data_IF_517292194151
#
_entry.id   IF_517292194151
#
_cell.length_a   1.000
_cell.length_b   1.000
_cell.length_c   1.000
_cell.angle_alpha   90.00
_cell.angle_beta   90.00
_cell.angle_gamma   90.00
#
_symmetry.space_group_name_H-M   'P 1'
#
loop_
_entity.id
_entity.type
_entity.pdbx_description
1 polymer ?
#
# COMPACT_ATOMS: atom_id res chain seq x y z
N UNK A 1 27.35 34.73 14.72
CA UNK A 1 26.97 33.68 15.78
C UNK A 1 25.17 33.64 15.32
N UNK A 2 24.77 33.17 14.69
CA UNK A 2 23.39 32.87 14.15
C UNK A 2 22.64 31.60 15.00
N UNK A 3 21.99 31.99 16.19
CA UNK A 3 21.52 30.67 16.97
C UNK A 3 20.40 30.45 16.08
N UNK A 4 20.63 28.57 16.34
CA UNK A 4 19.65 27.93 15.43
C UNK A 4 18.79 27.72 16.52
N UNK A 5 17.32 27.82 16.63
CA UNK A 5 15.82 27.79 17.42
C UNK A 5 15.93 26.19 16.63
N UNK A 6 15.86 24.89 17.38
CA UNK A 6 15.16 23.68 17.44
C UNK A 6 13.80 23.50 18.39
N UNK A 7 12.92 24.26 17.77
CA UNK A 7 11.73 23.54 18.59
C UNK A 7 10.73 22.49 18.03
N UNK A 8 11.23 21.41 17.86
CA UNK A 8 10.33 19.67 17.34
C UNK A 8 9.97 19.76 18.62
N UNK A 9 8.28 20.23 18.34
CA UNK A 9 7.29 19.98 18.96
C UNK A 9 6.85 18.31 19.18
N UNK A 10 7.45 17.72 20.23
CA UNK A 10 7.44 15.98 19.85
C UNK A 10 6.45 16.17 20.86
N UNK A 11 4.53 15.79 20.35
CA UNK A 11 3.68 15.38 21.09
C UNK A 11 3.81 14.10 21.74
N UNK A 12 3.80 13.85 23.07
CA UNK A 12 3.90 12.86 23.86
C UNK A 12 3.38 11.57 23.09
N UNK A 13 4.47 10.44 23.53
CA UNK A 13 3.70 8.89 22.99
C UNK A 13 3.00 8.90 24.21
N UNK A 14 1.48 8.66 24.38
CA UNK A 14 0.53 8.23 25.24
C UNK A 14 0.43 6.65 24.87
N UNK A 15 0.66 5.76 25.75
CA UNK A 15 0.56 4.40 26.14
C UNK A 15 -0.80 3.96 25.16
N UNK A 16 -0.58 2.76 24.26
CA UNK A 16 -0.95 1.86 23.37
C UNK A 16 -0.89 0.71 23.47
N UNK A 17 -0.75 0.15 24.71
CA UNK A 17 -1.22 -0.96 25.43
C UNK A 17 -1.77 -0.92 27.07
N UNK A 18 -3.14 -1.31 27.09
CA UNK A 18 -3.89 -1.96 28.05
C UNK A 18 -5.52 -1.40 28.58
N UNK A 19 -6.43 -1.63 27.13
CA UNK A 19 -7.81 -2.18 28.22
C UNK A 19 -8.84 -2.99 27.51
N UNK A 20 -9.72 -3.77 28.18
CA UNK A 20 -10.08 -5.13 27.34
C UNK A 20 -11.85 -4.27 27.25
N UNK A 21 -11.83 -4.09 26.47
CA UNK A 21 -13.53 -3.65 25.71
C UNK A 21 -13.72 -4.16 24.92
N UNK A 22 -14.38 -5.00 23.63
CA UNK A 22 -14.01 -5.43 22.50
C UNK A 22 -15.01 -4.98 21.67
N UNK A 23 -15.80 -4.20 22.14
CA UNK A 23 -16.48 -3.49 20.53
C UNK A 23 -17.41 -2.26 20.47
N UNK A 24 -16.39 -1.17 21.14
CA UNK A 24 -16.42 0.55 21.12
C UNK A 24 -14.92 1.15 20.33
N UNK A 25 -13.82 -0.64 20.86
CA UNK A 25 -12.23 0.04 19.82
C UNK A 25 -11.96 -0.02 18.87
N UNK A 26 -13.11 -0.51 17.49
CA UNK A 26 -12.88 -1.09 16.20
C UNK A 26 -12.70 0.09 15.58
N UNK A 27 -14.32 0.79 15.89
CA UNK A 27 -14.45 2.06 14.97
C UNK A 27 -13.25 3.19 15.38
N UNK A 28 -12.61 3.06 16.70
CA UNK A 28 -11.99 4.24 16.79
C UNK A 28 -10.44 4.22 16.38
N UNK A 29 -9.79 3.18 15.70
CA UNK A 29 -8.46 3.14 15.31
C UNK A 29 -8.99 3.74 13.99
N UNK A 30 -9.44 3.55 12.49
CA UNK A 30 -10.06 4.14 11.81
C UNK A 30 -9.83 5.62 11.92
N UNK A 31 -10.98 5.77 12.62
CA UNK A 31 -11.01 7.09 12.59
C UNK A 31 -10.14 8.21 13.44
N UNK A 32 -8.69 7.65 14.31
CA UNK A 32 -8.03 8.06 14.80
C UNK A 32 -6.97 8.58 13.56
N UNK A 33 -6.83 7.23 13.16
CA UNK A 33 -5.83 7.43 11.49
C UNK A 33 -6.40 8.67 10.77
N UNK A 34 -7.41 8.72 10.64
CA UNK A 34 -8.52 9.42 9.68
C UNK A 34 -8.27 11.18 10.08
N UNK A 35 -8.18 11.09 11.25
CA UNK A 35 -8.19 12.24 12.07
C UNK A 35 -6.63 13.11 11.82
N UNK A 36 -6.05 12.09 12.05
CA UNK A 36 -4.43 12.41 11.97
C UNK A 36 -3.94 12.61 11.18
N UNK A 37 -4.05 11.55 9.97
CA UNK A 37 -3.52 12.18 8.53
C UNK A 37 -4.49 13.66 7.84
N UNK A 38 -5.85 13.34 8.34
CA UNK A 38 -5.74 14.72 7.79
C UNK A 38 -5.30 15.99 8.55
N UNK A 39 -4.99 16.06 10.01
CA UNK A 39 -4.27 16.77 10.41
C UNK A 39 -3.07 17.17 9.40
N UNK A 40 -2.08 16.03 9.40
CA UNK A 40 -1.04 16.56 8.64
C UNK A 40 -0.74 16.64 7.23
N UNK A 41 -1.69 16.11 6.50
CA UNK A 41 -2.09 16.90 5.10
C UNK A 41 -2.65 18.68 5.56
N UNK A 42 -2.84 18.76 6.35
CA UNK A 42 -3.36 19.99 6.48
C UNK A 42 -1.71 20.97 6.92
N UNK A 43 -1.11 20.48 7.69
CA UNK A 43 -0.23 21.04 8.15
C UNK A 43 1.09 21.27 6.89
N UNK A 44 0.92 20.09 6.18
CA UNK A 44 2.11 19.76 4.55
C UNK A 44 1.53 20.68 3.59
N UNK A 45 -0.03 21.00 3.56
CA UNK A 45 -0.17 21.70 3.08
C UNK A 45 -0.15 23.59 2.44
N UNK A 46 -0.07 23.66 3.98
CA UNK A 46 0.56 24.98 4.63
C UNK A 46 2.21 25.36 3.59
N UNK A 47 2.95 24.55 4.00
CA UNK A 47 4.05 24.48 3.35
C UNK A 47 4.35 24.38 1.98
N UNK A 48 3.69 23.58 1.62
CA UNK A 48 3.43 23.59 -0.02
C UNK A 48 2.12 23.45 -0.40
N UNK A 49 1.70 24.72 -0.78
CA UNK A 49 0.03 25.22 -0.99
C UNK A 49 -0.41 23.83 -2.20
N UNK A 50 -1.68 23.68 -2.61
CA UNK A 50 -2.32 23.23 -3.29
C UNK A 50 -2.44 23.56 -4.51
N UNK A 51 -2.08 24.68 -5.46
CA UNK A 51 -1.82 25.52 -6.24
C UNK A 51 -0.17 24.69 -6.85
N UNK A 52 1.12 24.63 -5.71
CA UNK A 52 2.17 24.92 -5.97
C UNK A 52 2.22 23.37 -6.33
N UNK A 53 1.97 21.92 -5.62
CA UNK A 53 2.26 20.48 -5.54
C UNK A 53 1.85 20.40 -7.12
N UNK A 54 0.29 21.06 -7.64
CA UNK A 54 -0.52 20.46 -8.60
C UNK A 54 0.75 21.11 -9.85
N UNK A 55 1.36 22.19 -9.83
CA UNK A 55 2.10 22.30 -10.86
C UNK A 55 3.32 22.35 -10.71
N UNK A 56 3.81 21.19 -10.10
CA UNK A 56 5.36 20.76 -9.45
C UNK A 56 5.17 19.53 -10.15
N UNK A 57 3.81 18.27 -9.49
CA UNK A 57 3.65 17.23 -10.30
C UNK A 57 3.76 17.01 -11.46
N UNK A 58 2.62 18.32 -11.79
CA UNK A 58 2.47 18.80 -13.74
C UNK A 58 4.00 18.55 -14.50
N UNK A 59 5.06 19.39 -13.67
CA UNK A 59 6.36 19.50 -14.58
C UNK A 59 7.14 18.16 -14.40
N UNK A 60 6.59 17.27 -13.72
CA UNK A 60 7.65 15.96 -14.05
C UNK A 60 7.13 15.33 -15.70
N UNK A 61 8.19 15.12 -16.06
CA UNK A 61 8.33 14.25 -17.48
C UNK A 61 8.18 12.72 -17.54
N UNK A 62 9.19 12.21 -16.10
CA UNK A 62 9.34 10.81 -16.54
C UNK A 62 7.83 10.40 -16.24
N UNK A 63 7.64 9.43 -17.05
CA UNK A 63 5.72 8.57 -16.37
C UNK A 63 5.80 7.59 -15.85
N UNK A 64 4.60 7.27 -15.20
CA UNK A 64 4.71 6.01 -14.33
C UNK A 64 5.05 4.64 -14.70
N UNK A 65 5.30 3.73 -13.95
CA UNK A 65 6.22 2.53 -14.75
C UNK A 65 4.84 1.26 -15.08
N UNK A 66 3.83 2.07 -14.79
CA UNK A 66 2.54 1.21 -14.93
C UNK A 66 2.45 0.08 -14.03
N UNK A 67 1.76 0.21 -12.80
CA UNK A 67 1.86 -1.09 -11.33
C UNK A 67 0.59 -1.89 -12.39
N UNK A 68 -0.42 -1.61 -12.82
CA UNK A 68 -1.48 -2.67 -13.08
C UNK A 68 -0.59 -3.39 -13.99
N UNK A 69 -0.35 -2.65 -15.38
CA UNK A 69 0.33 -3.40 -16.66
C UNK A 69 1.26 -4.32 -15.79
N UNK A 70 2.25 -4.26 -14.85
CA UNK A 70 2.93 -5.87 -14.55
C UNK A 70 2.31 -6.73 -14.01
N UNK A 71 1.71 -6.20 -13.35
CA UNK A 71 0.51 -7.17 -12.88
C UNK A 71 0.12 -7.88 -14.07
N UNK A 72 -0.67 -7.62 -14.78
CA UNK A 72 -0.88 -7.95 -16.04
C UNK A 72 0.11 -9.00 -17.16
N UNK A 73 1.04 -8.21 -17.07
CA UNK A 73 2.21 -9.18 -17.57
C UNK A 73 2.40 -10.82 -17.03
N UNK A 74 2.64 -10.45 -15.43
CA UNK A 74 2.54 -11.85 -14.98
C UNK A 74 1.87 -12.82 -14.85
N UNK A 75 0.67 -12.24 -14.98
CA UNK A 75 -0.33 -13.19 -15.09
C UNK A 75 -0.74 -13.78 -16.65
N UNK A 76 -0.22 -13.41 -17.35
CA UNK A 76 -0.44 -13.75 -18.97
C UNK A 76 1.00 -14.76 -19.09
N UNK A 77 1.73 -14.69 -18.35
CA UNK A 77 3.17 -15.52 -18.29
C UNK A 77 3.13 -16.74 -17.35
N UNK A 78 1.82 -16.45 -16.96
CA UNK A 78 1.12 -17.80 -16.22
C UNK A 78 2.17 -17.93 -14.61
N UNK A 79 2.71 -16.66 -14.53
CA UNK A 79 3.40 -15.76 -13.05
C UNK A 79 3.03 -15.39 -12.13
N UNK A 80 3.12 -15.81 -10.88
CA UNK A 80 2.59 -14.92 -9.87
C UNK A 80 3.09 -13.25 -9.87
N UNK A 81 2.24 -12.46 -9.58
CA UNK A 81 2.00 -10.54 -10.14
C UNK A 81 2.22 -10.57 -7.85
N UNK A 82 3.98 -10.55 -7.47
CA UNK A 82 3.89 -10.37 -6.10
C UNK A 82 4.30 -8.95 -6.29
N UNK A 83 3.35 -8.25 -5.61
CA UNK A 83 3.97 -6.96 -4.62
C UNK A 83 4.01 -7.05 -3.43
N UNK A 84 5.67 -6.89 -3.43
CA UNK A 84 6.33 -7.05 -2.17
C UNK A 84 6.21 -6.12 -1.60
N UNK A 85 5.95 -6.11 -0.47
CA UNK A 85 5.86 -5.02 0.70
C UNK A 85 6.59 -4.78 1.41
N UNK A 86 7.12 -3.42 1.98
CA UNK A 86 8.34 -2.45 2.64
C UNK A 86 7.66 -2.08 3.96
N UNK A 87 8.21 -2.53 4.85
CA UNK A 87 7.65 -1.68 6.18
C UNK A 87 8.58 -1.99 7.55
N UNK A 88 8.39 -0.40 7.51
CA UNK A 88 9.67 -0.73 9.13
C UNK A 88 8.75 -1.52 10.62
N UNK A 89 7.73 -0.99 10.70
CA UNK A 89 6.64 -1.93 11.43
C UNK A 89 5.44 -1.52 11.48
N UNK A 90 4.53 -2.69 12.24
CA UNK A 90 2.87 -3.02 11.69
C UNK A 90 2.49 -2.58 13.22
N UNK A 91 0.64 -2.21 13.83
CA UNK A 91 0.27 -1.97 15.06
C UNK A 91 -0.08 -3.63 15.25
N UNK A 92 -0.02 -4.39 14.47
CA UNK A 92 -0.06 -6.20 14.97
C UNK A 92 1.24 -6.91 15.28
N UNK A 93 2.18 -6.35 14.48
CA UNK A 93 3.61 -7.08 15.11
C UNK A 93 4.78 -6.39 15.62
N UNK A 94 4.24 -5.10 15.64
CA UNK A 94 5.56 -4.42 16.29
C UNK A 94 6.91 -3.74 15.20
N UNK A 95 7.94 -3.87 15.44
CA UNK A 95 9.12 -3.03 14.72
C UNK A 95 9.34 -4.74 14.15
N UNK A 96 9.57 -4.78 12.74
CA UNK A 96 9.86 -5.89 11.67
C UNK A 96 11.41 -5.77 11.69
N UNK A 97 12.11 -4.65 11.53
CA UNK A 97 13.17 -5.04 10.78
C UNK A 97 13.96 -3.57 11.79
N UNK A 98 14.94 -3.99 12.29
CA UNK A 98 16.23 -3.19 13.15
C UNK A 98 17.06 -2.05 12.14
N UNK A 99 17.34 -2.80 10.91
CA UNK A 99 18.07 -2.42 9.74
C UNK A 99 17.34 -2.10 8.72
N UNK A 100 16.82 -0.77 8.68
CA UNK A 100 15.32 -0.91 7.55
C UNK A 100 16.02 -0.14 6.24
N UNK A 101 16.72 -0.83 5.34
CA UNK A 101 17.47 -0.19 4.02
C UNK A 101 16.31 -0.37 3.00
N UNK A 102 15.62 0.49 2.30
CA UNK A 102 14.67 0.27 1.17
C UNK A 102 15.23 0.49 0.19
N UNK A 103 16.28 0.60 -0.10
CA UNK A 103 17.80 0.28 -1.75
C UNK A 103 18.02 -1.49 -1.30
N UNK A 104 18.43 -1.63 -0.43
CA UNK A 104 18.89 -3.06 -0.76
C UNK A 104 17.70 -3.91 -0.30
N UNK A 105 16.75 -3.49 0.02
CA UNK A 105 15.30 -4.30 -0.08
C UNK A 105 14.94 -4.55 -1.01
N UNK A 106 14.25 -3.11 -1.67
CA UNK A 106 14.19 -3.27 -3.29
C UNK A 106 14.97 -4.05 -4.46
N UNK A 107 16.18 -3.86 -4.55
CA UNK A 107 16.85 -4.68 -4.94
C UNK A 107 16.67 -6.48 -5.19
N UNK A 108 16.88 -6.53 -3.45
CA UNK A 108 16.39 -7.41 -3.52
C UNK A 108 15.06 -8.72 -4.01
N UNK A 109 14.18 -7.50 -3.89
CA UNK A 109 12.99 -7.99 -3.80
C UNK A 109 12.88 -8.10 -5.73
N UNK A 110 13.38 -6.97 -5.95
CA UNK A 110 13.20 -7.52 -7.88
C UNK A 110 14.43 -8.46 -8.32
N UNK A 111 15.30 -8.83 -7.53
CA UNK A 111 16.13 -9.44 -8.31
C UNK A 111 15.45 -11.14 -7.99
N UNK A 112 14.96 -10.85 -7.08
CA UNK A 112 14.30 -12.65 -7.18
C UNK A 112 12.27 -12.81 -7.62
N UNK A 113 12.28 -11.43 -8.40
CA UNK A 113 11.47 -11.52 -9.69
C UNK A 113 9.98 -11.00 -8.97
N UNK A 114 9.82 -10.00 -7.93
CA UNK A 114 8.53 -9.65 -7.41
C UNK A 114 8.36 -8.80 -8.80
N UNK A 115 7.03 -8.70 -8.70
CA UNK A 115 6.31 -7.87 -10.39
C UNK A 115 6.24 -6.76 -9.74
N UNK A 116 5.98 -5.89 -8.44
CA UNK A 116 6.27 -4.55 -8.12
C UNK A 116 5.77 -4.51 -6.87
N UNK A 117 6.78 -3.18 -6.28
CA UNK A 117 6.81 -2.70 -4.88
C UNK A 117 5.25 -2.57 -3.95
N UNK A 118 5.42 -2.17 -2.61
CA UNK A 118 4.61 -1.40 -2.10
C UNK A 118 5.22 -0.79 -0.94
N UNK A 119 4.93 0.27 -0.63
CA UNK A 119 6.06 0.78 0.38
C UNK A 119 5.54 1.65 1.36
N UNK A 120 5.25 1.32 2.69
CA UNK A 120 4.66 1.77 3.99
C UNK A 120 5.19 3.74 3.52
N UNK A 121 4.45 4.60 3.88
CA UNK A 121 4.68 6.03 3.97
C UNK A 121 4.01 6.23 5.08
N UNK A 122 3.32 5.62 5.96
CA UNK A 122 2.75 6.56 6.87
C UNK A 122 3.70 6.08 8.42
N UNK A 123 3.55 7.26 8.70
CA UNK A 123 4.48 7.26 10.02
C UNK A 123 4.06 6.89 11.46
N UNK A 124 3.21 7.54 11.68
CA UNK A 124 2.42 7.15 12.74
C UNK A 124 2.22 5.73 13.54
N UNK A 125 1.83 4.65 12.43
CA UNK A 125 1.69 3.48 13.05
C UNK A 125 2.87 2.16 12.36
N UNK A 126 3.35 2.96 11.25
CA UNK A 126 4.15 1.45 10.24
C UNK A 126 5.45 2.39 10.25
N UNK A 127 5.99 3.42 10.83
CA UNK A 127 7.31 4.07 10.75
C UNK A 127 7.64 4.60 9.40
N UNK A 128 6.90 4.66 8.15
CA UNK A 128 7.11 5.17 7.33
C UNK A 128 7.44 6.44 6.71
N UNK A 129 8.24 6.77 5.85
CA UNK A 129 8.23 8.08 5.19
C UNK A 129 8.24 8.29 3.69
N UNK A 130 8.13 9.33 3.06
CA UNK A 130 8.18 9.62 1.83
C UNK A 130 9.44 9.27 0.85
N UNK A 131 10.52 9.17 2.07
CA UNK A 131 11.95 9.50 1.50
C UNK A 131 12.18 7.71 1.19
N UNK A 132 11.44 7.12 2.08
CA UNK A 132 11.76 5.35 1.62
C UNK A 132 10.65 5.01 0.52
N UNK A 133 10.06 5.75 0.06
CA UNK A 133 9.73 5.61 -0.92
C UNK A 133 10.31 5.66 -2.27
N UNK A 134 10.84 6.55 -2.44
CA UNK A 134 11.92 7.63 -3.16
C UNK A 134 13.14 6.63 -3.21
N UNK A 135 13.97 5.92 -2.33
CA UNK A 135 15.11 5.23 -2.16
C UNK A 135 14.91 4.38 -2.49
N UNK A 136 13.74 3.47 -2.44
CA UNK A 136 13.26 2.29 -3.24
C UNK A 136 13.15 2.40 -4.51
N UNK A 137 12.15 3.36 -5.48
CA UNK A 137 12.23 3.45 -6.47
C UNK A 137 13.53 3.69 -7.18
N UNK A 138 13.86 4.16 -6.47
CA UNK A 138 15.36 4.55 -7.10
C UNK A 138 16.60 3.11 -7.20
N UNK A 139 16.27 2.86 -6.43
CA UNK A 139 16.87 1.39 -6.46
C UNK A 139 17.13 0.15 -7.40
N UNK A 140 15.75 0.09 -8.06
CA UNK A 140 15.53 -0.80 -8.90
C UNK A 140 14.74 -0.33 -9.90
N UNK A 141 13.69 -1.04 -11.16
CA UNK A 141 13.01 -0.63 -12.01
C UNK A 141 11.34 -1.05 -11.66
N UNK A 142 10.90 -1.88 -10.46
CA UNK A 142 9.66 -1.83 -10.22
C UNK A 142 8.81 -1.00 -10.11
N UNK A 143 7.53 -1.11 -10.63
CA UNK A 143 6.54 -0.19 -10.02
C UNK A 143 6.18 0.01 -8.59
N UNK A 144 6.16 0.89 -8.34
CA UNK A 144 5.58 1.24 -6.53
C UNK A 144 4.41 1.88 -6.61
N UNK A 145 3.55 0.84 -5.33
CA UNK A 145 2.78 1.40 -4.93
C UNK A 145 3.01 2.12 -3.25
N UNK A 146 2.39 2.84 -3.15
CA UNK A 146 2.53 3.94 -2.09
C UNK A 146 1.39 3.53 -1.20
N UNK A 147 1.59 3.20 -0.06
CA UNK A 147 0.66 2.29 0.99
C UNK A 147 0.49 3.26 2.07
N UNK A 148 -0.43 3.91 1.92
CA UNK A 148 -0.91 5.25 3.09
C UNK A 148 -2.32 5.11 3.02
N UNK A 149 -2.77 6.33 3.96
CA UNK A 149 -4.26 6.64 4.05
C UNK A 149 -3.78 7.89 3.38
N UNK A 150 -4.81 7.54 1.80
CA UNK A 150 -4.75 8.76 1.25
C UNK A 150 -6.25 9.26 1.18
N UNK A 151 -6.70 10.89 1.83
CA UNK A 151 -7.91 10.98 2.18
C UNK A 151 -8.21 12.59 1.28
N UNK A 152 -6.94 13.06 0.86
CA UNK A 152 -7.12 14.34 -0.01
C UNK A 152 -6.34 14.63 -1.29
N UNK A 153 -7.03 15.14 -2.22
CA UNK A 153 -6.35 15.32 -3.76
C UNK A 153 -5.42 15.60 -3.35
N UNK A 154 -4.52 16.72 -2.40
CA UNK A 154 -3.07 17.23 -2.31
C UNK A 154 -2.07 15.86 -2.43
N UNK A 155 -2.60 14.81 -1.48
CA UNK A 155 -1.64 13.57 -1.12
C UNK A 155 -1.45 12.78 -2.77
N UNK A 156 -2.61 12.85 -3.80
CA UNK A 156 -2.04 12.56 -4.72
C UNK A 156 -1.12 13.22 -5.55
N UNK A 157 -1.01 14.54 -5.38
CA UNK A 157 0.33 15.07 -6.46
C UNK A 157 1.47 14.99 -5.40
N UNK A 158 1.09 14.64 -4.21
CA UNK A 158 2.46 14.37 -3.45
C UNK A 158 3.21 12.94 -4.01
N UNK A 159 2.39 12.21 -3.94
CA UNK A 159 2.37 10.93 -4.52
C UNK A 159 3.19 10.66 -5.67
N UNK A 160 2.90 11.70 -6.90
CA UNK A 160 3.56 12.27 -8.07
C UNK A 160 4.79 12.42 -7.86
N UNK A 161 4.97 13.40 -6.85
CA UNK A 161 6.11 14.06 -6.44
C UNK A 161 7.41 13.13 -5.90
N UNK A 162 6.80 12.25 -5.60
CA UNK A 162 7.58 11.12 -4.41
C UNK A 162 8.15 10.21 -5.93
N UNK A 163 7.14 9.78 -6.31
CA UNK A 163 7.44 9.03 -7.48
C UNK A 163 6.96 7.41 -7.52
N UNK A 164 5.52 7.89 -6.90
CA UNK A 164 4.23 6.61 -6.91
C UNK A 164 3.68 6.45 -8.38
N UNK A 165 3.86 5.36 -8.53
CA UNK A 165 3.27 4.81 -10.09
C UNK A 165 1.55 4.04 -9.81
N UNK A 166 1.48 3.80 -8.00
CA UNK A 166 0.18 3.52 -7.68
C UNK A 166 -0.70 3.68 -6.42
N UNK A 167 -1.30 4.32 -6.27
CA UNK A 167 -2.04 5.02 -4.59
C UNK A 167 -2.80 3.90 -4.14
N UNK A 168 -3.13 3.69 -3.05
CA UNK A 168 -4.13 2.84 -2.46
C UNK A 168 -5.36 4.26 -2.00
N UNK A 169 -6.50 3.34 -2.43
CA UNK A 169 -7.98 3.92 -1.86
C UNK A 169 -8.54 3.18 -0.91
N UNK A 170 -9.59 2.99 0.02
CA UNK A 170 -9.29 2.04 1.35
C UNK A 170 -10.85 2.80 1.08
N UNK A 171 -11.95 1.62 0.83
CA UNK A 171 -13.25 1.85 0.51
C UNK A 171 -14.04 2.49 2.33
N UNK A 172 -13.81 1.35 3.12
CA UNK A 172 -13.89 1.69 4.47
C UNK A 172 -13.35 2.80 5.20
N UNK A 173 -13.16 3.64 4.51
CA UNK A 173 -12.90 5.16 4.97
C UNK A 173 -13.23 6.37 4.43
N UNK A 174 -13.65 6.13 2.64
CA UNK A 174 -13.67 6.85 2.05
C UNK A 174 -15.30 6.88 1.40
N UNK A 175 -15.88 8.30 1.76
CA UNK A 175 -16.76 8.41 0.95
C UNK A 175 -17.49 7.57 -0.69
N UNK A 176 -18.07 7.78 -1.35
CA UNK A 176 -18.24 7.39 -2.94
C UNK A 176 -17.81 8.87 -3.67
N UNK A 177 -17.98 10.28 -3.33
CA UNK A 177 -17.78 11.06 -3.97
C UNK A 177 -16.12 11.89 -3.44
N UNK A 178 -15.62 10.75 -2.20
CA UNK A 178 -14.18 11.15 -1.99
C UNK A 178 -13.47 10.00 -3.00
N UNK A 179 -13.81 9.20 -3.32
CA UNK A 179 -13.31 7.86 -4.19
C UNK A 179 -12.92 8.49 -5.61
N UNK A 180 -14.56 8.85 -6.26
CA UNK A 180 -14.38 9.71 -7.47
C UNK A 180 -13.25 10.75 -7.72
N UNK A 181 -13.51 11.42 -6.58
CA UNK A 181 -12.25 12.93 -7.05
C UNK A 181 -11.14 12.34 -6.98
N UNK A 182 -10.62 11.46 -5.61
CA UNK A 182 -9.38 11.02 -6.07
C UNK A 182 -9.12 10.11 -7.00
N UNK A 183 -9.75 9.29 -7.88
CA UNK A 183 -9.63 8.53 -9.15
C UNK A 183 -9.25 9.92 -10.24
N UNK A 184 -10.27 10.64 -10.11
CA UNK A 184 -9.51 11.81 -11.29
C UNK A 184 -8.55 12.10 -11.47
N UNK A 185 -8.05 12.71 -9.82
CA UNK A 185 -6.94 12.71 -9.63
C UNK A 185 -5.73 12.35 -10.22
N UNK A 186 -5.81 11.31 -9.69
CA UNK A 186 -4.84 10.18 -10.06
C UNK A 186 -4.67 10.00 -11.87
N UNK A 187 -6.23 9.85 -12.26
CA UNK A 187 -5.87 10.05 -13.79
C UNK A 187 -5.08 11.06 -14.69
N UNK A 188 -5.43 12.33 -13.86
CA UNK A 188 -4.94 13.35 -14.16
C UNK A 188 -2.88 13.35 -14.09
N UNK A 189 -2.70 12.27 -13.44
CA UNK A 189 -1.44 12.05 -13.41
C UNK A 189 -0.85 10.98 -13.66
N UNK A 190 -1.81 9.61 -14.26
CA UNK A 190 -1.10 8.47 -15.03
C UNK A 190 -0.78 7.73 -13.86
N UNK A 191 -1.36 8.15 -12.38
CA UNK A 191 -0.99 7.04 -11.70
C UNK A 191 -2.05 5.96 -11.19
N UNK A 192 -1.76 4.69 -10.90
CA UNK A 192 -2.59 3.61 -11.03
C UNK A 192 -3.33 3.96 -9.60
N UNK A 193 -4.67 2.75 -9.55
CA UNK A 193 -5.11 3.35 -8.38
C UNK A 193 -5.58 1.72 -7.76
N UNK A 194 -5.32 1.64 -6.30
CA UNK A 194 -5.50 -0.02 -6.27
C UNK A 194 -6.79 0.58 -5.29
N UNK A 195 -7.98 0.03 -5.37
CA UNK A 195 -8.95 0.24 -4.85
C UNK A 195 -9.46 -0.98 -3.72
N UNK A 196 -8.94 -0.56 -2.43
CA UNK A 196 -9.11 -1.80 -1.23
C UNK A 196 -10.67 -2.19 -0.62
N UNK A 197 -10.54 -3.18 -0.43
CA UNK A 197 -12.21 -3.79 0.12
C UNK A 197 -12.31 -4.89 0.94
N UNK A 198 -13.26 -5.17 1.98
CA UNK A 198 -12.92 -5.89 2.59
C UNK A 198 -14.04 -7.03 3.07
N UNK A 199 -15.08 -6.17 2.36
CA UNK A 199 -16.59 -7.11 2.09
C UNK A 199 -17.19 -7.27 0.92
N UNK A 200 -18.71 -7.43 1.13
CA UNK A 200 -19.43 -7.40 -0.08
C UNK A 200 -19.83 -5.92 -0.58
N UNK A 201 -20.32 -5.11 0.37
CA UNK A 201 -20.68 -3.89 0.36
C UNK A 201 -19.99 -2.94 -0.26
N UNK A 202 -18.28 -3.08 0.62
CA UNK A 202 -17.70 -2.36 0.03
C UNK A 202 -16.69 -2.46 -1.54
N UNK A 203 -17.15 -3.83 -1.85
CA UNK A 203 -16.80 -4.39 -3.15
C UNK A 203 -17.63 -3.98 -4.32
N UNK A 204 -18.89 -3.95 -4.20
CA UNK A 204 -20.31 -3.75 -4.78
C UNK A 204 -19.87 -1.93 -5.58
N UNK A 205 -19.63 -1.03 -4.15
CA UNK A 205 -19.05 0.19 -4.01
C UNK A 205 -17.95 0.16 -5.21
N UNK A 206 -16.71 -0.14 -5.28
CA UNK A 206 -15.43 -0.41 -5.88
C UNK A 206 -15.76 -0.65 -7.48
N UNK A 207 -16.87 -1.49 -7.69
CA UNK A 207 -17.29 -2.13 -9.22
C UNK A 207 -17.94 -1.04 -9.33
N UNK A 208 -18.77 0.37 -9.05
CA UNK A 208 -18.74 1.13 -9.85
C UNK A 208 -18.01 2.44 -10.30
N UNK A 209 -16.80 2.39 -10.10
CA UNK A 209 -15.54 2.76 -10.44
C UNK A 209 -15.18 2.42 -11.73
N UNK A 210 -14.62 3.59 -12.55
CA UNK A 210 -13.75 2.91 -13.39
C UNK A 210 -12.13 2.95 -13.34
N UNK A 211 -12.01 1.50 -12.33
CA UNK A 211 -10.39 1.65 -11.75
C UNK A 211 -10.89 -0.06 -12.12
N UNK A 212 -9.27 -0.53 -12.73
CA UNK A 212 -9.35 -1.74 -12.98
C UNK A 212 -8.36 -2.37 -11.96
N UNK A 213 -7.78 -1.98 -11.05
CA UNK A 213 -6.80 -2.59 -9.61
C UNK A 213 -8.16 -2.63 -8.76
N UNK A 214 -8.85 -4.09 -8.31
CA UNK A 214 -9.15 -4.23 -7.12
C UNK A 214 -8.18 -5.24 -5.85
N UNK A 215 -8.36 -4.99 -4.91
CA UNK A 215 -7.76 -4.76 -3.54
C UNK A 215 -8.69 -6.05 -2.69
N UNK A 216 -8.25 -7.13 -2.58
CA UNK A 216 -9.42 -7.64 -1.67
C UNK A 216 -8.48 -8.25 -0.14
N UNK A 217 -8.58 -6.90 0.79
CA UNK A 217 -7.85 -7.36 2.24
C UNK A 217 -8.49 -8.30 2.95
N UNK A 218 -7.58 -9.14 3.05
CA UNK A 218 -7.90 -10.48 4.36
C UNK A 218 -7.79 -9.90 5.70
N UNK A 219 -7.44 -8.42 6.02
CA UNK A 219 -7.55 -8.35 7.34
C UNK A 219 -8.20 -7.79 7.94
N UNK A 220 -9.06 -7.63 8.17
CA UNK A 220 -10.05 -6.63 8.96
C UNK A 220 -9.26 -5.09 10.02
N UNK A 221 -9.48 -4.42 9.05
CA UNK A 221 -8.17 -3.18 9.96
C UNK A 221 -8.93 -2.60 10.92
N UNK A 222 -10.35 -3.18 12.26
CA UNK A 222 -10.88 -2.71 13.26
C UNK A 222 -9.75 -3.97 14.29
N UNK A 223 -10.20 -5.26 14.10
CA UNK A 223 -9.81 -6.17 15.15
C UNK A 223 -8.30 -6.86 14.39
N UNK A 224 -7.72 -6.14 13.50
CA UNK A 224 -6.58 -6.94 12.83
C UNK A 224 -6.43 -8.81 12.93
N UNK A 225 -7.59 -9.38 13.05
CA UNK A 225 -7.20 -10.52 12.85
C UNK A 225 -7.65 -10.72 11.32
N UNK A 226 -6.85 -11.70 10.36
CA UNK A 226 -6.76 -12.10 8.97
C UNK A 226 -7.39 -13.41 8.95
N UNK A 227 -8.11 -13.32 7.83
CA UNK A 227 -8.85 -14.76 7.62
C UNK A 227 -9.22 -14.40 5.87
N UNK A 228 -8.36 -15.39 5.67
CA UNK A 228 -7.85 -15.66 3.75
C UNK A 228 -9.06 -16.03 2.89
N UNK A 229 -10.09 -16.34 3.93
CA UNK A 229 -11.60 -16.85 3.02
C UNK A 229 -12.53 -15.95 2.49
N UNK A 230 -11.87 -14.51 2.95
CA UNK A 230 -12.34 -13.30 2.33
C UNK A 230 -12.34 -13.12 0.81
N UNK A 231 -11.09 -13.44 0.44
CA UNK A 231 -10.98 -13.41 -0.82
C UNK A 231 -11.30 -14.61 -1.57
N UNK A 232 -11.48 -15.81 -0.76
CA UNK A 232 -12.34 -16.92 -1.63
C UNK A 232 -14.12 -16.67 -1.83
N UNK A 233 -14.71 -15.46 -1.12
CA UNK A 233 -16.10 -15.35 -0.99
C UNK A 233 -16.34 -14.03 -1.87
N UNK A 234 -15.15 -13.14 -2.13
CA UNK A 234 -15.84 -12.05 -2.86
C UNK A 234 -14.50 -12.42 -4.35
N UNK A 235 -14.33 -13.34 -4.65
CA UNK A 235 -13.49 -13.20 -5.98
C UNK A 235 -14.25 -13.98 -6.98
N UNK A 236 -15.67 -14.05 -6.65
CA UNK A 236 -16.69 -14.68 -7.56
C UNK A 236 -17.45 -13.48 -7.93
N UNK A 237 -17.26 -12.20 -7.51
CA UNK A 237 -18.18 -11.25 -7.68
C UNK A 237 -17.21 -10.56 -8.39
N UNK A 238 -16.28 -10.13 -8.50
CA UNK A 238 -15.38 -9.60 -9.44
C UNK A 238 -15.67 -9.97 -10.86
N UNK A 239 -15.54 -9.01 -12.09
CA UNK A 239 -15.58 -9.37 -13.44
C UNK A 239 -14.11 -9.39 -13.73
N UNK A 240 -14.28 -10.08 -15.07
CA UNK A 240 -13.05 -10.78 -15.68
C UNK A 240 -11.82 -9.88 -16.32
N UNK A 241 -12.97 -8.43 -16.32
CA UNK A 241 -11.81 -7.48 -16.44
C UNK A 241 -11.06 -6.43 -15.70
N UNK A 242 -10.83 -7.30 -14.48
CA UNK A 242 -10.63 -6.57 -13.36
C UNK A 242 -9.62 -7.40 -13.10
N UNK A 243 -8.50 -6.47 -12.42
CA UNK A 243 -7.07 -7.17 -12.21
C UNK A 243 -7.56 -7.28 -10.11
N UNK A 244 -7.63 -8.71 -9.78
CA UNK A 244 -7.54 -9.03 -8.45
C UNK A 244 -5.96 -9.10 -7.74
N UNK A 245 -6.10 -7.99 -6.58
CA UNK A 245 -4.97 -8.56 -5.93
C UNK A 245 -5.59 -8.75 -4.42
N UNK A 246 -4.92 -9.54 -4.06
CA UNK A 246 -5.42 -10.73 -2.42
C UNK A 246 -4.43 -9.89 -1.63
N UNK A 247 -4.40 -9.53 -0.52
CA UNK A 247 -3.92 -8.72 0.23
C UNK A 247 -4.03 -9.57 1.62
N UNK A 248 -2.58 -9.59 2.93
CA UNK A 248 -2.69 -10.16 4.07
C UNK A 248 -3.10 -11.79 3.89
N UNK A 249 -2.41 -12.07 5.10
CA UNK A 249 -2.12 -13.56 4.92
C UNK A 249 -1.14 -14.82 4.78
N UNK A 250 -0.59 -14.30 4.06
CA UNK A 250 -0.31 -15.16 2.77
C UNK A 250 1.49 -15.76 3.47
N UNK A 251 1.65 -16.71 3.69
CA UNK A 251 3.01 -17.41 4.31
C UNK A 251 3.60 -18.62 3.15
N UNK A 252 2.88 -19.25 2.61
CA UNK A 252 3.41 -20.23 1.61
C UNK A 252 3.06 -20.14 0.04
N UNK A 253 3.80 -20.99 -1.06
CA UNK A 253 3.89 -20.85 -1.94
C UNK A 253 2.35 -21.54 -2.74
N UNK A 254 1.84 -22.40 -2.02
CA UNK A 254 0.53 -23.30 -1.85
C UNK A 254 -0.30 -22.25 -1.51
N UNK A 255 -0.29 -21.85 -0.58
CA UNK A 255 -1.51 -20.96 -0.35
C UNK A 255 -1.62 -20.08 -1.29
N UNK A 256 -0.75 -19.50 -2.06
CA UNK A 256 -0.76 -18.71 -3.82
C UNK A 256 -1.20 -18.96 -4.30
N UNK A 257 -0.76 -19.85 -4.68
CA UNK A 257 -0.96 -20.87 -5.82
C UNK A 257 -2.34 -21.37 -5.74
N UNK A 258 -3.21 -21.78 -5.25
CA UNK A 258 -4.20 -22.12 -4.58
C UNK A 258 -5.72 -21.05 -5.49
N UNK A 259 -5.04 -19.80 -4.91
CA UNK A 259 -6.09 -18.24 -5.25
C UNK A 259 -5.50 -18.13 -7.02
N UNK A 260 -4.71 -18.18 -7.21
CA UNK A 260 -3.65 -18.17 -8.47
C UNK A 260 -4.96 -19.01 -9.60
N UNK A 261 -5.14 -20.13 -8.84
CA UNK A 261 -6.16 -20.98 -10.20
C UNK A 261 -7.52 -20.51 -9.48
N UNK A 262 -7.97 -19.64 -8.75
CA UNK A 262 -9.13 -19.34 -8.67
C UNK A 262 -9.32 -17.96 -9.44
N UNK A 263 -8.41 -17.00 -10.15
CA UNK A 263 -8.29 -15.34 -10.93
C UNK A 263 -7.70 -14.84 -10.42
N UNK A 264 -7.00 -14.88 -9.33
CA UNK A 264 -6.09 -14.04 -8.21
C UNK A 264 -5.05 -13.93 -9.46
N UNK A 265 -4.88 -12.63 -9.88
CA UNK A 265 -3.35 -12.02 -10.63
C UNK A 265 -2.46 -11.32 -9.81
N UNK A 266 -2.58 -10.72 -8.76
CA UNK A 266 -1.63 -9.89 -7.48
C UNK A 266 -1.41 -10.46 -5.84
N UNK A 267 -0.43 -10.39 -5.25
CA UNK A 267 -0.50 -10.96 -4.17
C UNK A 267 0.31 -9.96 -3.50
N UNK A 268 -0.49 -9.11 -2.47
CA UNK A 268 0.49 -8.33 -1.78
C UNK A 268 0.42 -8.87 -0.12
N UNK A 269 2.50 -9.08 -0.37
CA UNK A 269 2.76 -9.79 1.21
C UNK A 269 4.16 -8.99 1.87
N UNK A 270 4.27 -8.81 2.70
CA UNK A 270 4.94 -7.70 3.72
C UNK A 270 5.83 -8.81 4.50
N UNK A 271 4.85 -8.92 6.20
CA UNK A 271 5.37 -9.56 7.33
C UNK A 271 6.60 -11.13 6.78
N UNK A 272 6.03 -11.46 5.86
CA UNK A 272 6.67 -13.28 5.86
C UNK A 272 8.14 -12.82 5.10
N UNK A 273 8.20 -12.02 4.40
CA UNK A 273 9.12 -11.28 3.58
C UNK A 273 10.58 -10.42 4.24
N UNK A 274 9.68 -9.61 5.24
CA UNK A 274 10.73 -8.94 6.29
C UNK A 274 11.40 -9.82 7.37
N UNK A 275 10.64 -11.00 8.03
CA UNK A 275 11.25 -11.87 8.84
C UNK A 275 12.11 -12.67 8.47
N UNK A 276 12.07 -12.97 7.58
CA UNK A 276 13.70 -13.53 7.36
C UNK A 276 14.52 -12.78 6.87
N UNK A 277 15.98 -12.95 7.08
CA UNK A 277 17.27 -12.25 6.50
C UNK A 277 17.65 -12.29 5.59
N UNK A 278 17.01 -13.28 4.40
CA UNK A 278 17.17 -13.16 2.93
C UNK A 278 16.50 -12.76 2.47
N UNK A 279 16.20 -11.50 1.76
CA UNK A 279 14.56 -11.25 1.57
C UNK A 279 14.53 -11.92 0.12
N UNK A 280 15.40 -12.03 -0.58
CA UNK A 280 15.52 -12.59 -2.11
C UNK A 280 15.36 -14.20 -1.83
N UNK A 281 15.73 -14.45 -1.50
CA UNK A 281 15.58 -15.94 -0.83
C UNK A 281 13.92 -16.28 -0.26
N UNK A 282 13.07 -15.12 0.43
CA UNK A 282 11.80 -14.97 1.03
C UNK A 282 11.09 -15.03 -0.41
N UNK A 283 11.33 -14.43 -1.44
CA UNK A 283 10.47 -14.16 -2.28
C UNK A 283 10.27 -15.08 -3.14
N UNK A 284 11.62 -15.62 -3.89
CA UNK A 284 11.65 -17.21 -4.70
C UNK A 284 11.28 -18.09 -3.89
N UNK A 285 10.86 -18.15 -2.57
CA UNK A 285 10.33 -19.24 -1.26
C UNK A 285 8.40 -18.94 -1.98
N UNK A 286 8.30 -17.84 -2.13
CA UNK A 286 6.78 -17.33 -2.19
C UNK A 286 6.19 -17.86 -4.07
N UNK A 287 7.66 -17.31 -4.96
CA UNK A 287 7.43 -17.45 -6.02
C UNK A 287 7.14 -18.98 -6.12
N UNK A 288 7.53 -20.15 -5.57
CA UNK A 288 7.78 -21.38 -5.53
C UNK A 288 9.59 -21.61 -6.87
N UNK A 289 10.01 -21.03 -6.65
CA UNK A 289 11.08 -20.73 -7.83
C UNK A 289 12.02 -21.74 -6.78
N UNK A 290 13.17 -22.75 -7.32
CA UNK A 290 14.12 -23.59 -6.62
C UNK A 290 15.10 -22.44 -5.96
N UNK A 291 16.05 -22.62 -4.95
CA UNK A 291 17.15 -22.15 -4.21
C UNK A 291 18.01 -22.36 -5.59
N UNK A 292 18.65 -21.12 -5.52
CA UNK A 292 19.99 -21.28 -6.55
C UNK A 292 21.12 -21.65 -5.72
#
# INVERSE_FOLDING_TARGET
MIATDESSTVIPDDDLTKDSSHSLKDTEFLTRIRERTLLEVEHRSTLLPFKEIVEKAQDITEEPRGFGNALKEKSSDQQIGLIAEMKKASPSAGVLIEHYDPAVIARAYEEAGAACLSVLTENSCFRGCNEDLTVARQACSLPVLRKDFILDPWQVYESRLIGADCILLILAILSNEQVSELIEHAKGMNIDVLLEVHNEEELDRALAFDTFLIGINNRNLNTLEVDITVTDRLISMVPPDRIIVSESGFKTYAEIARLVSMGVTGFLVGEVLLRQSDHAEAVRELLGKPKE
#
